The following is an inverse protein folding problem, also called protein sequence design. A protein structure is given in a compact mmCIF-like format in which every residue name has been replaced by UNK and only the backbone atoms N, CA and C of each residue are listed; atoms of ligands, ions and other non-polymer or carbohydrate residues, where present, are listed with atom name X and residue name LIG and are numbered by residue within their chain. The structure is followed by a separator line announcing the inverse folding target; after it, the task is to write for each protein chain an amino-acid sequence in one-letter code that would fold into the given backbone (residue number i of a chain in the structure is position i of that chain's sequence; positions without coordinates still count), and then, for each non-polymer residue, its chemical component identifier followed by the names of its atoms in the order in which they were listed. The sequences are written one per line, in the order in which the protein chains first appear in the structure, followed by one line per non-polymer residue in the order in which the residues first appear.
data_IF_256926638194
#
_entry.id   IF_256926638194
#
_cell.length_a   1.000
_cell.length_b   1.000
_cell.length_c   1.000
_cell.angle_alpha   90.00
_cell.angle_beta   90.00
_cell.angle_gamma   90.00
#
_symmetry.space_group_name_H-M   'P 1'
#
loop_
_entity.id
_entity.type
_entity.pdbx_description
1 polymer ?
#
# COMPACT_ATOMS: atom_id res chain seq x y z
N UNK A 1 63.63 10.65 -9.19
CA UNK A 1 62.88 9.37 -8.49
C UNK A 1 61.70 10.36 -7.96
N UNK A 2 60.73 10.04 -8.54
CA UNK A 2 59.55 10.66 -8.58
C UNK A 2 58.33 9.75 -8.11
N UNK A 3 57.89 10.36 -6.48
CA UNK A 3 57.14 9.49 -6.00
C UNK A 3 55.72 9.54 -5.99
N UNK A 4 55.00 8.58 -6.57
CA UNK A 4 53.89 8.95 -6.62
C UNK A 4 53.07 8.29 -5.50
N UNK A 5 52.08 8.88 -4.93
CA UNK A 5 51.41 8.59 -3.76
C UNK A 5 49.89 8.35 -4.52
N UNK A 6 49.51 7.10 -4.20
CA UNK A 6 47.87 6.68 -4.79
C UNK A 6 47.26 7.04 -3.17
N UNK A 7 46.15 8.18 -3.20
CA UNK A 7 45.24 8.51 -2.47
C UNK A 7 44.22 7.51 -2.80
N UNK A 8 43.82 7.11 -1.88
CA UNK A 8 42.30 5.87 -1.87
C UNK A 8 41.48 6.69 -1.72
N UNK A 9 40.45 6.84 -2.12
CA UNK A 9 39.17 7.59 -2.07
C UNK A 9 38.14 6.85 -1.78
N UNK A 10 37.95 6.76 -0.26
CA UNK A 10 36.42 5.87 0.25
C UNK A 10 35.50 6.82 -0.16
N UNK A 11 34.56 6.49 -0.75
CA UNK A 11 33.47 7.21 -0.64
C UNK A 11 32.40 6.85 -0.04
N UNK A 12 32.20 6.85 1.53
CA UNK A 12 31.37 6.62 2.39
C UNK A 12 30.12 6.91 2.10
N UNK A 13 29.36 6.09 1.32
CA UNK A 13 27.49 6.22 0.86
C UNK A 13 27.28 6.71 2.49
N UNK A 14 27.02 7.16 3.57
CA UNK A 14 26.49 6.79 4.70
C UNK A 14 24.31 7.42 4.26
N UNK A 15 24.02 6.26 3.04
CA UNK A 15 22.57 6.08 3.16
C UNK A 15 21.92 6.20 4.51
N UNK A 16 21.61 7.65 5.13
CA UNK A 16 20.50 8.09 6.10
C UNK A 16 19.76 7.33 5.77
N UNK A 17 18.77 6.21 6.06
CA UNK A 17 17.26 5.86 5.95
C UNK A 17 16.78 6.75 6.70
N UNK A 18 16.17 8.04 6.66
CA UNK A 18 15.43 9.07 7.12
C UNK A 18 13.86 8.70 7.27
N UNK A 19 13.21 8.88 8.29
CA UNK A 19 12.30 8.42 8.78
C UNK A 19 11.33 8.87 7.66
N UNK A 20 10.70 7.73 7.09
CA UNK A 20 9.81 8.36 5.91
C UNK A 20 8.69 9.80 6.02
N UNK A 21 8.13 10.03 7.38
CA UNK A 21 7.24 10.57 8.16
C UNK A 21 8.08 11.99 7.98
N UNK A 22 9.42 12.40 7.70
CA UNK A 22 10.38 13.36 7.85
C UNK A 22 10.08 13.08 6.55
N UNK A 23 10.81 12.58 5.29
CA UNK A 23 10.62 12.72 3.77
C UNK A 23 9.50 13.51 3.15
N UNK A 24 8.62 13.09 4.24
CA UNK A 24 6.73 13.28 3.56
C UNK A 24 6.40 14.66 4.08
N UNK A 25 6.88 15.11 5.07
CA UNK A 25 6.10 16.29 6.07
C UNK A 25 5.73 17.55 5.32
N UNK A 26 6.25 17.84 3.98
CA UNK A 26 6.36 18.91 3.25
C UNK A 26 4.58 19.09 2.84
N UNK A 27 4.37 17.43 2.59
CA UNK A 27 2.92 17.10 2.39
C UNK A 27 2.31 16.52 2.98
N UNK A 28 2.10 16.47 3.90
CA UNK A 28 1.17 15.85 5.11
C UNK A 28 1.72 14.65 5.99
N UNK A 29 0.74 14.85 6.60
CA UNK A 29 1.46 13.25 7.97
C UNK A 29 1.16 11.83 7.25
N UNK A 30 2.71 11.10 6.83
CA UNK A 30 2.78 10.16 6.68
C UNK A 30 3.25 8.90 8.27
N UNK A 31 2.06 7.79 8.05
CA UNK A 31 2.20 7.30 9.28
C UNK A 31 1.91 5.61 8.79
N UNK A 32 3.06 5.07 9.31
CA UNK A 32 3.23 3.71 9.23
C UNK A 32 2.98 2.85 10.61
N UNK A 33 1.88 2.06 10.47
CA UNK A 33 1.39 1.56 11.71
C UNK A 33 0.99 0.15 10.99
N UNK A 34 0.31 -0.84 12.69
CA UNK A 34 0.52 -2.19 12.20
C UNK A 34 -1.30 -2.28 12.27
N UNK A 35 -1.98 -3.04 11.16
CA UNK A 35 -3.26 -3.25 11.26
C UNK A 35 -3.57 -4.94 11.18
N UNK A 36 -4.51 -5.02 12.15
CA UNK A 36 -4.73 -6.98 12.45
C UNK A 36 -5.09 -7.56 11.28
N UNK A 37 -6.11 -6.28 10.37
CA UNK A 37 -6.64 -6.87 9.36
C UNK A 37 -6.14 -6.83 7.79
N UNK A 38 -4.73 -5.82 8.29
CA UNK A 38 -3.94 -6.17 7.12
C UNK A 38 -3.56 -7.23 6.80
N UNK A 39 -3.26 -7.58 4.99
CA UNK A 39 -3.16 -8.40 4.17
C UNK A 39 -2.61 -9.77 5.09
N UNK A 40 -1.48 -9.47 5.99
CA UNK A 40 -0.68 -10.52 5.98
C UNK A 40 0.06 -10.41 7.79
N UNK A 41 -0.30 -11.24 8.66
CA UNK A 41 -0.10 -12.81 8.23
C UNK A 41 -1.56 -13.47 8.21
N UNK A 42 -1.35 -15.12 7.14
CA UNK A 42 -2.63 -15.07 6.53
C UNK A 42 -1.90 -17.04 6.45
N UNK A 43 -3.32 -17.48 6.63
CA UNK A 43 -2.85 -19.08 7.04
C UNK A 43 -2.20 -19.87 5.50
N UNK A 44 -2.54 -19.69 4.68
CA UNK A 44 -2.23 -19.79 2.97
C UNK A 44 -0.69 -19.44 2.79
N UNK A 45 0.34 -18.81 3.78
CA UNK A 45 1.51 -18.79 3.95
C UNK A 45 2.22 -18.79 4.96
N UNK A 46 1.49 -19.77 5.87
CA UNK A 46 2.57 -20.17 6.75
C UNK A 46 3.89 -21.00 6.51
N UNK A 47 3.76 -21.64 5.69
CA UNK A 47 4.75 -22.39 5.27
C UNK A 47 5.82 -21.70 4.04
N UNK A 48 5.34 -20.12 3.64
CA UNK A 48 6.16 -19.12 3.04
C UNK A 48 5.42 -19.68 1.42
N UNK A 49 5.97 -19.12 0.30
CA UNK A 49 5.90 -19.19 -1.10
C UNK A 49 7.51 -19.64 -1.53
N UNK A 50 7.16 -20.66 -2.80
CA UNK A 50 7.83 -21.13 -3.64
C UNK A 50 7.99 -20.74 -4.88
N UNK A 51 9.05 -19.84 -5.44
CA UNK A 51 8.76 -19.34 -7.21
C UNK A 51 10.13 -19.73 -7.92
N UNK A 52 9.83 -20.18 -8.94
CA UNK A 52 11.42 -20.47 -9.58
C UNK A 52 12.41 -20.99 -8.95
N UNK A 53 12.29 -21.93 -8.17
CA UNK A 53 12.51 -22.80 -7.21
C UNK A 53 13.79 -22.11 -5.94
N UNK A 54 13.14 -20.69 -5.82
CA UNK A 54 13.52 -19.89 -4.28
C UNK A 54 12.25 -20.17 -3.95
N UNK A 55 12.53 -20.24 -2.29
CA UNK A 55 11.77 -20.04 -1.00
C UNK A 55 11.99 -19.03 -0.70
N UNK A 56 10.37 -18.66 -0.72
CA UNK A 56 10.37 -16.87 0.15
C UNK A 56 9.61 -17.20 1.36
N UNK A 57 10.04 -17.24 2.41
CA UNK A 57 9.70 -17.51 3.88
C UNK A 57 8.54 -16.47 4.34
N UNK A 58 7.76 -17.13 5.23
CA UNK A 58 6.95 -16.88 6.17
C UNK A 58 7.59 -15.42 6.65
N UNK A 59 8.67 -15.38 7.62
CA UNK A 59 9.32 -14.53 8.56
C UNK A 59 9.26 -13.22 7.62
N UNK A 60 9.83 -13.01 6.48
CA UNK A 60 10.41 -12.10 5.75
C UNK A 60 9.76 -11.37 4.68
N UNK A 61 8.48 -12.69 4.27
CA UNK A 61 7.77 -11.71 3.50
C UNK A 61 5.84 -11.81 3.64
N UNK A 62 5.87 -12.44 4.33
CA UNK A 62 4.53 -12.90 4.87
C UNK A 62 4.03 -12.87 6.12
N UNK A 63 4.91 -11.67 7.43
CA UNK A 63 4.28 -11.67 8.00
C UNK A 63 4.34 -10.06 8.92
N UNK A 64 4.54 -9.17 7.82
CA UNK A 64 3.98 -8.10 7.97
C UNK A 64 3.12 -7.23 7.91
N UNK A 65 2.57 -7.16 8.75
CA UNK A 65 1.11 -6.03 8.52
C UNK A 65 1.29 -4.70 8.65
N UNK A 66 1.93 -4.25 8.57
CA UNK A 66 2.30 -2.92 8.20
C UNK A 66 1.40 -2.10 6.84
N UNK A 67 0.85 -1.08 7.67
CA UNK A 67 0.03 0.01 6.57
C UNK A 67 0.43 1.18 6.84
N UNK A 68 1.05 1.69 5.93
CA UNK A 68 0.88 3.29 5.49
C UNK A 68 -0.27 4.12 4.99
N UNK A 69 -0.13 4.96 5.71
CA UNK A 69 -1.46 5.93 6.07
C UNK A 69 -1.09 7.07 6.06
N UNK A 70 -1.21 7.77 4.77
CA UNK A 70 -1.12 9.57 3.98
C UNK A 70 -2.43 10.67 4.10
N UNK A 71 -2.04 11.55 5.02
CA UNK A 71 -2.98 12.36 5.41
C UNK A 71 -2.49 13.60 4.84
N UNK A 72 -3.18 14.55 3.62
CA UNK A 72 -2.45 15.36 2.91
C UNK A 72 -2.66 16.52 3.87
N UNK A 73 -1.75 17.65 3.97
CA UNK A 73 -1.52 18.70 4.77
C UNK A 73 -2.61 19.72 4.70
N UNK A 74 -3.64 19.49 3.70
CA UNK A 74 -4.90 20.44 3.35
C UNK A 74 -6.11 19.35 3.31
N UNK A 75 -5.98 18.24 4.10
CA UNK A 75 -7.01 17.33 4.10
C UNK A 75 -8.37 18.37 5.25
N UNK A 76 -9.45 18.62 4.99
CA UNK A 76 -10.64 18.68 5.43
C UNK A 76 -11.29 17.38 6.13
N UNK A 77 -11.78 17.89 7.53
CA UNK A 77 -12.74 17.26 8.18
C UNK A 77 -13.74 17.51 7.56
N UNK A 78 -14.81 15.94 6.77
CA UNK A 78 -15.93 16.15 6.62
C UNK A 78 -17.12 14.98 7.48
N UNK A 79 -18.59 15.12 7.60
CA UNK A 79 -19.45 14.25 7.85
C UNK A 79 -19.30 12.78 7.10
N UNK A 80 -17.81 12.74 6.30
CA UNK A 80 -17.29 11.40 5.93
C UNK A 80 -15.59 11.09 5.54
N UNK A 81 -15.75 9.51 4.99
CA UNK A 81 -13.80 10.12 4.86
C UNK A 81 -13.95 9.74 3.69
N UNK A 82 -13.18 10.01 2.59
CA UNK A 82 -13.31 9.39 1.37
C UNK A 82 -11.43 8.70 1.45
N UNK A 83 -11.42 7.40 0.81
CA UNK A 83 -10.61 6.66 1.16
C UNK A 83 -9.76 6.10 -1.26
N UNK A 84 -8.61 6.05 -0.53
CA UNK A 84 -7.81 5.97 -2.03
C UNK A 84 -6.66 4.60 -1.16
N UNK A 85 -7.47 3.19 -1.67
CA UNK A 85 -5.88 2.12 -1.12
C UNK A 85 -5.40 2.09 -2.73
N UNK A 86 -4.06 1.99 -2.62
CA UNK A 86 -3.58 1.37 -3.30
C UNK A 86 -1.67 -0.12 -3.15
N UNK A 87 -2.39 -1.28 -3.78
CA UNK A 87 -1.88 -2.35 -3.87
C UNK A 87 -0.40 -2.28 -4.90
N UNK A 88 0.55 -2.33 -3.98
CA UNK A 88 1.92 -3.04 -4.51
C UNK A 88 2.10 -4.50 -5.45
N UNK A 89 2.90 -4.45 -6.60
CA UNK A 89 3.06 -5.36 -7.65
C UNK A 89 4.13 -6.34 -6.59
N UNK A 90 4.91 -7.04 -7.08
CA UNK A 90 5.89 -7.68 -6.90
C UNK A 90 6.85 -7.49 -6.33
N UNK A 91 8.16 -7.65 -5.87
CA UNK A 91 9.26 -7.03 -5.42
C UNK A 91 9.12 -5.98 -5.46
N UNK A 92 8.37 -5.92 -4.37
CA UNK A 92 8.15 -4.43 -3.71
C UNK A 92 7.57 -4.21 -2.40
N UNK A 93 7.87 -3.19 -1.19
CA UNK A 93 7.64 -3.08 -0.02
C UNK A 93 6.68 -1.75 0.15
N UNK A 94 6.47 -0.97 1.35
CA UNK A 94 6.11 0.16 1.22
C UNK A 94 6.83 0.98 0.94
N UNK A 95 8.07 1.04 1.68
CA UNK A 95 9.22 2.10 1.61
C UNK A 95 9.64 1.95 -0.39
N UNK A 96 10.03 1.16 -0.39
CA UNK A 96 10.27 1.46 -2.03
C UNK A 96 9.44 2.10 -2.80
N UNK A 97 7.81 1.73 -2.67
CA UNK A 97 6.88 2.34 -3.63
C UNK A 97 6.36 3.44 -3.47
N UNK A 98 6.69 4.28 -2.08
CA UNK A 98 6.42 5.08 -1.87
C UNK A 98 7.43 6.07 -2.46
N UNK A 99 8.70 6.02 -2.39
CA UNK A 99 9.55 6.49 -2.75
C UNK A 99 10.41 6.45 -4.62
N UNK A 100 10.04 5.03 -5.32
CA UNK A 100 10.05 4.72 -6.62
C UNK A 100 8.67 5.31 -7.31
N UNK A 101 7.23 5.51 -6.69
CA UNK A 101 6.31 5.56 -7.72
C UNK A 101 5.94 7.13 -6.95
N UNK A 102 6.60 7.58 -6.20
CA UNK A 102 5.84 9.28 -5.78
C UNK A 102 4.55 8.95 -5.20
N UNK A 103 3.88 8.14 -4.80
CA UNK A 103 2.99 8.13 -4.64
C UNK A 103 2.06 9.40 -3.43
N UNK A 104 2.65 9.72 -2.85
CA UNK A 104 2.59 11.13 -1.54
C UNK A 104 2.36 12.40 -2.60
N UNK A 105 3.35 12.80 -3.51
CA UNK A 105 3.58 13.76 -4.40
C UNK A 105 2.20 13.76 -5.36
N UNK A 106 2.39 12.70 -6.04
CA UNK A 106 1.18 12.56 -7.18
C UNK A 106 -0.11 12.65 -6.50
N UNK A 107 -0.09 11.82 -5.16
CA UNK A 107 -1.52 12.15 -4.35
C UNK A 107 -1.81 13.10 -3.53
N UNK A 108 -0.43 14.08 -3.46
CA UNK A 108 -1.01 15.86 -2.82
C UNK A 108 -1.29 16.65 -3.96
N UNK A 109 -0.45 16.46 -5.25
CA UNK A 109 -0.96 17.18 -6.55
C UNK A 109 -2.25 17.46 -6.81
N UNK A 110 -2.99 16.01 -6.93
CA UNK A 110 -4.19 15.87 -6.85
C UNK A 110 -5.64 16.92 -6.46
N UNK A 111 -4.92 17.16 -5.04
CA UNK A 111 -5.76 17.91 -4.55
C UNK A 111 -6.66 17.58 -3.59
N UNK A 112 -7.28 16.34 -3.94
CA UNK A 112 -8.43 15.40 -3.42
C UNK A 112 -8.43 15.38 -1.84
N UNK A 113 -9.41 15.00 -1.57
CA UNK A 113 -10.11 15.40 -0.08
C UNK A 113 -10.13 14.05 0.97
N UNK A 114 -8.57 13.34 0.60
CA UNK A 114 -8.75 11.67 0.63
C UNK A 114 -7.90 11.59 1.39
N UNK A 115 -7.82 10.20 1.87
CA UNK A 115 -6.63 9.62 2.70
C UNK A 115 -6.19 8.74 1.99
N UNK A 116 -4.64 8.84 1.78
CA UNK A 116 -4.24 7.27 0.84
C UNK A 116 -3.40 6.09 1.71
N UNK A 117 -4.11 5.02 1.15
CA UNK A 117 -3.57 3.90 2.35
C UNK A 117 -2.97 2.69 1.67
N UNK A 118 -1.82 2.80 1.95
CA UNK A 118 -1.16 1.37 1.21
C UNK A 118 -1.05 0.27 2.24
N UNK A 119 -1.61 -1.07 2.28
CA UNK A 119 -1.30 -1.66 2.83
C UNK A 119 -0.28 -2.64 2.34
N UNK A 120 0.64 -3.47 3.13
CA UNK A 120 1.99 -4.30 2.89
C UNK A 120 1.30 -5.18 2.27
N UNK A 121 1.54 -6.18 1.34
CA UNK A 121 1.21 -7.22 0.32
C UNK A 121 2.61 -8.18 0.52
N UNK A 122 2.61 -9.41 -0.16
CA UNK A 122 3.75 -9.74 -0.22
C UNK A 122 5.23 -8.86 -0.14
N UNK A 123 5.99 -9.37 1.01
CA UNK A 123 7.66 -8.33 0.98
C UNK A 123 8.51 -8.57 -0.19
N UNK A 124 8.76 -8.18 -1.05
CA UNK A 124 9.72 -8.36 -1.78
C UNK A 124 9.10 -9.61 -2.03
N UNK A 125 8.35 -10.21 -2.23
CA UNK A 125 8.29 -11.79 -3.12
C UNK A 125 7.63 -11.46 -4.57
N UNK A 126 7.50 -12.71 -5.47
CA UNK A 126 7.19 -13.04 -6.50
C UNK A 126 5.73 -13.35 -6.25
N UNK A 127 4.70 -13.00 -5.84
CA UNK A 127 3.71 -13.36 -5.87
C UNK A 127 2.58 -12.09 -5.48
N UNK A 128 1.01 -12.78 -5.73
CA UNK A 128 0.34 -11.94 -6.28
C UNK A 128 -1.03 -12.10 -5.70
N UNK A 129 -0.91 -12.96 -4.30
CA UNK A 129 -1.84 -13.15 -3.10
C UNK A 129 -1.95 -12.59 -2.51
N UNK A 130 -3.24 -11.57 -1.69
CA UNK A 130 -3.37 -10.47 -1.53
C UNK A 130 -3.57 -10.62 0.35
N UNK A 131 -3.54 -12.19 0.92
CA UNK A 131 -3.62 -12.69 2.30
C UNK A 131 -5.66 -12.42 2.28
N UNK A 132 -5.39 -11.62 3.29
CA UNK A 132 -6.77 -11.36 3.94
C UNK A 132 -7.86 -10.67 3.88
N UNK A 133 -7.48 -9.79 2.65
CA UNK A 133 -7.84 -9.23 1.77
C UNK A 133 -8.92 -9.79 0.48
N UNK A 134 -8.36 -10.73 0.28
CA UNK A 134 -9.13 -11.95 -0.60
C UNK A 134 -10.22 -12.75 0.56
N UNK A 135 -10.58 -12.86 1.14
CA UNK A 135 -11.49 -13.58 2.07
C UNK A 135 -12.53 -12.48 2.25
N UNK A 136 -13.82 -13.69 2.20
CA UNK A 136 -14.90 -13.16 2.55
C UNK A 136 -15.20 -11.61 3.10
N UNK A 137 -15.21 -10.55 2.88
CA UNK A 137 -15.53 -9.12 3.66
C UNK A 137 -13.97 -8.66 4.14
N UNK A 138 -13.04 -9.10 3.65
CA UNK A 138 -11.79 -9.55 4.43
C UNK A 138 -11.83 -7.62 4.19
N UNK A 139 -11.66 -6.99 2.97
CA UNK A 139 -11.19 -5.75 2.71
C UNK A 139 -12.67 -4.73 3.71
N UNK A 140 -13.79 -5.03 3.73
CA UNK A 140 -14.95 -4.15 4.07
C UNK A 140 -13.80 -4.45 6.22
N UNK A 141 -13.85 -5.74 6.28
CA UNK A 141 -12.85 -5.67 7.73
C UNK A 141 -11.69 -4.88 7.94
N UNK A 142 -10.68 -4.72 7.19
CA UNK A 142 -9.37 -3.72 6.74
C UNK A 142 -10.01 -2.14 6.96
N UNK A 143 -11.24 -1.95 6.09
CA UNK A 143 -10.89 -0.73 5.89
C UNK A 143 -11.95 -0.32 7.84
N UNK A 144 -12.48 -1.07 8.07
CA UNK A 144 -12.97 -0.69 9.54
C UNK A 144 -12.24 -0.12 10.56
N UNK A 145 -11.08 -1.34 10.38
CA UNK A 145 -9.48 -1.64 11.74
C UNK A 145 -8.75 -0.14 11.00
N UNK A 146 -8.93 0.33 9.45
CA UNK A 146 -8.18 1.64 9.45
C UNK A 146 -8.70 2.69 10.17
N UNK A 147 -10.01 2.99 9.90
CA UNK A 147 -11.15 3.70 10.35
C UNK A 147 -11.38 4.10 11.81
N UNK A 148 -10.93 2.77 12.29
CA UNK A 148 -10.96 2.43 13.79
C UNK A 148 -9.87 2.75 13.88
N UNK A 149 -7.97 3.10 13.74
CA UNK A 149 -7.40 3.57 14.05
C UNK A 149 -7.17 5.30 13.50
N UNK A 150 -7.44 5.43 12.64
CA UNK A 150 -8.13 6.72 12.65
C UNK A 150 -8.65 8.12 13.35
N UNK A 151 -9.89 7.47 13.86
CA UNK A 151 -10.37 8.16 14.88
C UNK A 151 -10.08 7.77 16.80
N UNK A 152 -9.17 6.77 16.14
CA UNK A 152 -8.51 6.51 17.75
C UNK A 152 -7.17 7.51 18.11
N UNK A 153 -6.81 7.94 17.17
CA UNK A 153 -5.64 8.72 16.81
C UNK A 153 -5.79 9.96 16.64
N UNK A 154 -7.05 10.64 16.61
CA UNK A 154 -7.92 11.86 16.47
C UNK A 154 -7.58 12.76 14.69
N UNK A 155 -7.20 11.65 14.26
CA UNK A 155 -6.46 12.05 12.18
C UNK A 155 -8.11 12.22 11.92
N UNK A 156 -9.21 11.78 12.04
CA UNK A 156 -10.23 11.73 11.22
C UNK A 156 -11.74 12.03 12.49
N UNK A 157 -12.41 13.01 12.41
CA UNK A 157 -13.97 13.21 13.38
C UNK A 157 -14.83 12.13 13.46
N UNK A 158 -15.17 11.69 12.44
CA UNK A 158 -16.19 11.02 12.14
C UNK A 158 -15.45 9.46 11.29
N UNK A 159 -16.50 8.07 11.75
CA UNK A 159 -16.19 6.81 10.76
C UNK A 159 -16.55 6.89 10.04
N UNK A 160 -17.90 7.21 9.56
CA UNK A 160 -18.60 7.14 8.12
C UNK A 160 -17.80 7.45 7.28
N UNK A 161 -17.75 6.48 6.54
CA UNK A 161 -17.05 6.40 5.48
C UNK A 161 -17.17 6.81 3.80
N UNK A 162 -17.14 7.53 3.15
CA UNK A 162 -17.52 8.13 1.22
C UNK A 162 -17.44 7.34 0.94
N UNK A 163 -16.85 7.49 -0.57
CA UNK A 163 -16.36 6.90 -1.46
C UNK A 163 -14.51 6.20 -1.14
N UNK A 164 -14.68 5.19 -1.68
CA UNK A 164 -13.37 4.00 -2.20
C UNK A 164 -12.50 4.47 -3.28
N UNK A 165 -11.30 4.80 -3.56
CA UNK A 165 -10.76 4.33 -5.22
C UNK A 165 -10.19 3.37 -4.64
N UNK A 166 -9.84 2.37 -6.07
CA UNK A 166 -8.99 1.44 -5.56
C UNK A 166 -8.09 2.14 -6.51
N UNK A 167 -6.57 1.60 -6.37
CA UNK A 167 -5.67 1.28 -7.63
C UNK A 167 -4.38 0.21 -7.14
N UNK A 168 -4.03 -0.28 -8.46
CA UNK A 168 -3.14 -1.45 -8.02
C UNK A 168 -2.11 -1.41 -9.39
N UNK A 169 -0.63 -1.87 -8.77
CA UNK A 169 0.33 -1.91 -9.84
C UNK A 169 0.47 -3.42 -10.51
N UNK A 170 0.62 -3.85 -11.69
CA UNK A 170 1.29 -5.14 -12.14
C UNK A 170 0.04 -6.20 -11.17
N UNK A 171 0.45 -7.40 -10.65
CA UNK A 171 0.08 -8.31 -9.43
C UNK A 171 -0.87 -7.79 -8.47
N UNK A 172 -1.09 -6.41 -8.19
CA UNK A 172 -1.70 -5.78 -7.30
C UNK A 172 -3.48 -6.16 -7.98
N UNK A 173 -3.34 -5.75 -8.97
CA UNK A 173 -4.86 -5.90 -9.57
C UNK A 173 -5.56 -7.50 -9.25
N UNK A 174 -5.08 -8.66 -8.79
CA UNK A 174 -5.44 -9.89 -8.52
C UNK A 174 -5.95 -9.54 -7.20
N UNK A 175 -5.27 -8.81 -5.78
CA UNK A 175 -6.17 -8.63 -4.82
C UNK A 175 -7.14 -7.77 -5.06
N UNK A 176 -7.22 -6.75 -5.89
CA UNK A 176 -8.38 -5.83 -6.09
C UNK A 176 -9.63 -6.71 -6.44
N UNK A 177 -8.99 -7.75 -7.73
CA UNK A 177 -10.26 -8.75 -8.31
C UNK A 177 -10.78 -9.57 -7.30
N UNK A 178 -10.35 -9.94 -6.25
CA UNK A 178 -10.86 -10.67 -4.86
C UNK A 178 -11.86 -9.65 -4.27
N UNK A 179 -11.37 -8.27 -4.09
CA UNK A 179 -11.92 -7.24 -3.19
C UNK A 179 -13.21 -7.02 -4.17
N UNK A 180 -13.22 -6.75 -5.51
CA UNK A 180 -14.64 -6.34 -5.97
C UNK A 180 -15.42 -7.34 -5.90
N UNK A 181 -14.75 -9.17 -6.08
CA UNK A 181 -15.85 -9.66 -5.98
C UNK A 181 -16.37 -10.44 -4.78
N UNK A 182 -15.87 -10.19 -3.65
CA UNK A 182 -16.00 -10.60 -2.60
C UNK A 182 -15.67 -9.66 -0.93
N UNK A 183 -15.24 -8.77 -1.09
CA UNK A 183 -14.15 -8.26 -0.15
C UNK A 183 -15.09 -7.28 0.44
N UNK A 184 -16.03 -7.22 0.25
CA UNK A 184 -17.59 -6.09 0.66
C UNK A 184 -17.21 -4.85 0.29
N UNK A 185 -18.49 -3.81 0.97
CA UNK A 185 -17.96 -2.44 0.45
C UNK A 185 -18.25 -2.31 -1.10
N UNK A 186 -18.80 -2.70 -2.37
CA UNK A 186 -18.80 -2.79 -3.44
C UNK A 186 -19.90 -1.62 -3.75
N UNK A 187 -20.62 -0.82 -2.69
CA UNK A 187 -21.48 0.28 -3.20
C UNK A 187 -20.69 1.35 -2.57
N UNK A 188 -19.33 1.45 -2.51
CA UNK A 188 -18.68 3.14 -1.71
C UNK A 188 -17.73 2.70 -3.16
N UNK A 189 -16.83 1.57 -3.51
CA UNK A 189 -16.64 0.90 -4.34
C UNK A 189 -16.63 1.94 -5.71
N UNK A 190 -15.84 3.37 -5.44
CA UNK A 190 -16.24 4.13 -7.28
C UNK A 190 -15.63 4.39 -8.21
N UNK A 191 -14.28 3.59 -7.85
CA UNK A 191 -13.35 4.28 -9.05
C UNK A 191 -12.38 2.76 -9.14
N UNK A 192 -11.50 2.36 -10.03
CA UNK A 192 -10.06 1.48 -9.77
C UNK A 192 -9.80 1.86 -11.03
N UNK A 193 -7.82 1.68 -10.29
CA UNK A 193 -6.93 2.52 -11.26
C UNK A 193 -6.09 1.31 -11.51
N UNK A 194 -6.07 0.73 -12.86
CA UNK A 194 -4.70 -0.27 -13.01
C UNK A 194 -3.64 0.16 -14.01
N UNK A 195 -2.11 -0.05 -12.78
CA UNK A 195 -1.26 0.39 -14.13
C UNK A 195 -0.19 -1.11 -13.86
N UNK A 196 -0.13 -1.24 -15.51
CA UNK A 196 0.68 -2.34 -15.73
C UNK A 196 -0.28 -3.46 -15.65
N UNK A 197 -1.28 -3.75 -15.56
CA UNK A 197 -2.26 -4.52 -14.68
C UNK A 197 -3.77 -5.15 -15.17
N UNK A 198 -3.21 -5.45 -16.36
CA UNK A 198 -4.31 -5.90 -17.69
C UNK A 198 -3.68 -7.70 -17.82
N UNK A 199 -4.32 -8.27 -16.77
CA UNK A 199 -4.05 -9.97 -16.78
C UNK A 199 -5.39 -10.20 -17.02
N UNK A 200 -6.14 -11.42 -18.02
CA UNK A 200 -7.18 -11.84 -18.53
C UNK A 200 -8.08 -12.56 -16.98
N UNK A 201 -7.79 -11.97 -15.47
CA UNK A 201 -9.32 -12.32 -14.65
C UNK A 201 -10.35 -10.86 -14.68
N UNK A 202 -10.69 -11.13 -15.59
CA UNK A 202 -11.85 -9.66 -15.88
C UNK A 202 -12.97 -10.10 -15.55
N UNK A 203 -13.41 -10.14 -14.41
CA UNK A 203 -14.73 -9.70 -14.03
C UNK A 203 -15.96 -8.72 -14.24
N UNK A 204 -16.99 -8.75 -15.06
CA UNK A 204 -17.73 -7.80 -15.73
C UNK A 204 -17.84 -6.51 -14.77
N UNK A 205 -17.01 -5.56 -14.66
CA UNK A 205 -16.56 -4.35 -14.20
C UNK A 205 -16.51 -3.61 -15.06
N UNK A 206 -17.05 -2.41 -15.02
CA UNK A 206 -16.09 -1.18 -16.25
C UNK A 206 -15.15 -0.36 -15.33
N UNK A 207 -14.63 -0.99 -16.29
CA UNK A 207 -13.29 0.01 -16.65
C UNK A 207 -12.84 0.93 -17.33
N UNK A 208 -12.94 2.10 -16.81
CA UNK A 208 -13.04 3.11 -17.16
C UNK A 208 -11.70 3.62 -17.61
N UNK A 209 -11.03 3.82 -18.83
CA UNK A 209 -9.69 4.18 -19.20
C UNK A 209 -9.60 5.49 -19.24
N UNK A 210 -9.56 6.49 -18.67
CA UNK A 210 -9.14 8.06 -18.93
C UNK A 210 -7.69 8.39 -18.95
#
# INVERSE_FOLDING_TARGET
MRKIIIGLIVSLSILFAGDLSTCYAEYGDLIVTRISSAPFPHPARMNGHEYEGKVYSTEQHYSDSSVAVFIPKNYRQTDQVDIVVHFHGWYNNIDSVLSTFKLVEQFSASGKNAILIIPQGPKNAPDSFGGKLEDSDGFSRFIADVLTFLKQNNKIKVQNLGNIVLSGHSGGYHVISYILMRGGLSGKISEVYLFDALYGQLIAGRISLW
#
